data_IF_787745541080
#
_entry.id   IF_787745541080
#
_cell.length_a   1.000
_cell.length_b   1.000
_cell.length_c   1.000
_cell.angle_alpha   90.00
_cell.angle_beta   90.00
_cell.angle_gamma   90.00
#
_symmetry.space_group_name_H-M   'P 1'
#
loop_
_entity.id
_entity.type
_entity.pdbx_description
1 polymer ?
#
# COMPACT_ATOMS: atom_id res chain seq x y z
N UNK A 1 54.72 1.73 -23.75
CA UNK A 1 54.73 1.54 -22.19
C UNK A 1 53.17 1.86 -22.46
N UNK A 2 52.46 0.89 -22.27
CA UNK A 2 50.77 1.12 -21.89
C UNK A 2 50.91 1.58 -20.37
N UNK A 3 49.27 2.00 -19.81
CA UNK A 3 48.57 2.95 -18.98
C UNK A 3 49.36 2.06 -17.47
N UNK A 4 49.01 0.47 -17.60
CA UNK A 4 49.21 -0.28 -16.87
C UNK A 4 50.78 -0.26 -16.76
N UNK A 5 51.70 -0.54 -17.32
CA UNK A 5 53.18 0.09 -17.21
C UNK A 5 53.91 0.97 -16.21
N UNK A 6 53.25 2.46 -16.87
CA UNK A 6 53.25 3.25 -16.26
C UNK A 6 52.70 3.51 -14.72
N UNK A 7 51.86 3.08 -14.35
CA UNK A 7 51.11 2.67 -13.46
C UNK A 7 51.79 2.03 -12.01
N UNK A 8 52.54 0.89 -12.65
CA UNK A 8 53.26 -0.15 -11.94
C UNK A 8 54.92 0.60 -11.88
N UNK A 9 55.10 1.38 -12.45
CA UNK A 9 56.70 1.87 -12.43
C UNK A 9 56.46 3.54 -11.24
N UNK A 10 55.05 4.02 -11.61
CA UNK A 10 54.71 5.07 -10.21
C UNK A 10 54.76 4.23 -9.12
N UNK A 11 54.33 3.26 -8.43
CA UNK A 11 53.96 2.61 -7.54
C UNK A 11 55.17 2.11 -7.47
N UNK A 12 55.94 1.48 -8.16
CA UNK A 12 57.73 1.40 -7.65
C UNK A 12 58.48 2.42 -6.92
N UNK A 13 58.53 3.26 -7.82
CA UNK A 13 59.09 4.51 -7.23
C UNK A 13 58.26 5.41 -6.40
N UNK A 14 57.38 5.23 -5.83
CA UNK A 14 56.62 5.92 -4.38
C UNK A 14 56.14 7.21 -4.92
N UNK A 15 55.84 7.55 -6.28
CA UNK A 15 55.28 8.25 -7.28
C UNK A 15 53.88 8.04 -6.97
N UNK A 16 52.99 6.91 -6.52
CA UNK A 16 51.45 6.51 -6.88
C UNK A 16 50.96 5.83 -5.79
N UNK A 17 50.12 5.99 -5.25
CA UNK A 17 50.41 5.22 -3.64
C UNK A 17 49.29 4.44 -3.96
N UNK A 18 48.91 3.28 -3.99
CA UNK A 18 47.77 2.72 -4.56
C UNK A 18 46.97 2.29 -3.04
N UNK A 19 45.45 3.40 -3.90
CA UNK A 19 44.67 3.15 -2.27
C UNK A 19 44.60 2.23 -1.91
N UNK A 20 44.71 1.85 -0.23
CA UNK A 20 44.15 0.63 0.22
C UNK A 20 43.09 0.37 -0.38
N UNK A 21 42.77 -1.03 -0.99
CA UNK A 21 41.32 -1.23 -1.38
C UNK A 21 40.92 -1.47 0.39
N UNK A 22 40.42 -0.94 0.42
CA UNK A 22 38.83 -0.78 2.15
C UNK A 22 37.83 -2.13 1.51
N UNK A 23 38.55 -3.52 1.90
CA UNK A 23 37.52 -4.74 1.57
C UNK A 23 36.30 -4.73 2.89
N UNK A 24 35.25 -3.91 2.18
CA UNK A 24 34.18 -3.88 2.97
C UNK A 24 33.46 -4.83 2.62
N UNK A 25 32.66 -5.88 3.74
CA UNK A 25 31.53 -6.91 2.91
C UNK A 25 30.61 -6.19 2.60
N UNK A 26 29.58 -6.91 1.84
CA UNK A 26 27.96 -6.64 1.59
C UNK A 26 27.33 -6.42 3.02
N UNK A 27 27.74 -7.25 3.75
CA UNK A 27 27.12 -6.27 5.11
C UNK A 27 27.01 -5.24 5.53
N UNK A 28 28.06 -4.99 5.59
CA UNK A 28 28.68 -3.75 6.15
C UNK A 28 28.41 -2.28 4.88
N UNK A 29 28.17 -2.69 3.86
CA UNK A 29 27.95 -1.69 3.14
C UNK A 29 25.93 -1.38 3.38
N UNK A 30 25.67 -2.48 3.08
CA UNK A 30 24.17 -2.60 3.54
C UNK A 30 23.89 -1.95 4.86
N UNK A 31 24.36 -2.11 6.16
CA UNK A 31 24.12 -1.14 7.23
C UNK A 31 24.37 0.70 6.88
N UNK A 32 25.43 0.60 6.17
CA UNK A 32 25.88 1.97 6.03
C UNK A 32 24.93 2.90 4.95
N UNK A 33 24.47 1.95 3.99
CA UNK A 33 23.44 2.16 2.95
C UNK A 33 21.70 2.76 3.40
N UNK A 34 21.50 1.58 4.42
CA UNK A 34 20.44 1.25 5.44
C UNK A 34 20.29 2.45 6.07
N UNK A 35 21.10 2.89 7.22
CA UNK A 35 21.63 4.12 7.67
C UNK A 35 21.40 5.60 6.79
N UNK A 36 21.63 5.59 5.93
CA UNK A 36 21.47 6.63 4.97
C UNK A 36 19.67 6.53 4.68
N UNK A 37 19.20 5.86 3.97
CA UNK A 37 17.46 5.43 3.29
C UNK A 37 16.82 5.95 4.78
N UNK A 38 16.64 5.78 5.43
CA UNK A 38 16.39 5.74 7.11
C UNK A 38 15.42 7.39 7.04
N UNK A 39 16.66 7.83 6.95
CA UNK A 39 16.24 9.88 6.46
C UNK A 39 15.80 10.32 5.41
N UNK A 40 15.84 9.33 4.82
CA UNK A 40 15.24 9.65 2.89
C UNK A 40 13.64 8.68 2.55
N UNK A 41 13.60 8.38 3.11
CA UNK A 41 12.39 7.45 2.51
C UNK A 41 11.19 7.09 4.04
N UNK A 42 10.18 6.84 3.64
CA UNK A 42 9.59 6.51 4.26
C UNK A 42 9.50 5.72 5.53
N UNK A 43 9.51 5.85 6.63
CA UNK A 43 9.48 4.33 7.52
C UNK A 43 8.64 3.07 7.09
N UNK A 44 7.78 3.26 7.19
CA UNK A 44 7.31 2.00 6.20
C UNK A 44 8.20 0.84 4.96
N UNK A 45 9.13 1.64 4.10
CA UNK A 45 9.22 1.55 2.99
C UNK A 45 10.76 0.81 3.79
N UNK A 46 11.48 1.66 5.08
CA UNK A 46 12.67 0.85 5.84
C UNK A 46 12.08 -0.54 6.29
N UNK A 47 11.02 -0.19 6.98
CA UNK A 47 10.55 -1.71 7.77
C UNK A 47 10.45 -2.92 6.95
N UNK A 48 10.34 -2.52 5.63
CA UNK A 48 10.11 -3.03 4.43
C UNK A 48 11.36 -3.78 3.18
N UNK A 49 12.34 -3.21 3.62
CA UNK A 49 13.69 -3.43 3.14
C UNK A 49 14.70 -4.61 4.26
N UNK A 50 14.10 -3.77 5.79
CA UNK A 50 14.69 -4.66 6.79
C UNK A 50 14.56 -6.03 6.89
N UNK A 51 12.55 -6.16 6.65
CA UNK A 51 11.81 -7.49 6.46
C UNK A 51 12.75 -8.37 5.33
N UNK A 52 12.59 -7.85 4.53
CA UNK A 52 13.30 -8.17 3.20
C UNK A 52 14.50 -8.72 3.23
N UNK A 53 15.37 -7.67 3.54
CA UNK A 53 16.85 -7.95 4.55
C UNK A 53 17.30 -9.29 5.22
N UNK A 54 16.32 -9.40 6.37
CA UNK A 54 16.49 -10.50 7.24
C UNK A 54 15.92 -11.64 6.76
N UNK A 55 15.40 -11.89 6.25
CA UNK A 55 14.62 -13.01 5.69
C UNK A 55 15.56 -14.11 4.32
N UNK A 56 15.95 -12.78 3.52
CA UNK A 56 16.65 -13.61 2.29
C UNK A 56 18.14 -13.26 2.23
N UNK A 57 18.90 -12.40 3.02
CA UNK A 57 20.10 -11.94 3.24
C UNK A 57 20.84 -12.78 4.43
N UNK A 58 20.53 -12.12 5.27
CA UNK A 58 20.77 -12.41 6.83
C UNK A 58 21.32 -13.62 6.94
N UNK A 59 22.85 -13.85 7.34
CA UNK A 59 23.36 -15.21 7.73
C UNK A 59 23.54 -15.75 6.42
N UNK A 60 23.15 -15.43 5.49
CA UNK A 60 23.61 -16.04 3.57
C UNK A 60 25.22 -15.62 3.54
N UNK A 61 25.59 -16.95 2.93
CA UNK A 61 26.97 -16.55 2.49
C UNK A 61 27.07 -15.24 1.58
N UNK A 62 26.22 -14.93 0.80
CA UNK A 62 26.42 -13.83 -0.24
C UNK A 62 26.90 -12.33 0.84
N UNK A 63 26.14 -12.19 1.95
CA UNK A 63 26.84 -10.72 2.57
C UNK A 63 27.75 -11.19 3.25
N UNK A 64 28.71 -12.05 3.43
CA UNK A 64 29.99 -12.20 3.89
C UNK A 64 30.80 -11.71 3.26
N UNK A 65 30.48 -11.72 1.81
CA UNK A 65 31.63 -11.41 0.19
C UNK A 65 31.92 -9.92 0.68
N UNK A 66 33.05 -9.50 -0.10
CA UNK A 66 33.62 -8.09 -0.22
C UNK A 66 32.80 -8.23 -1.30
N UNK A 67 32.15 -6.77 -1.06
CA UNK A 67 31.39 -5.92 -2.52
C UNK A 67 32.38 -5.90 -3.64
N UNK A 68 33.92 -6.11 -3.75
CA UNK A 68 34.21 -6.34 -4.84
C UNK A 68 35.06 -7.63 -5.89
N UNK A 69 34.53 -8.62 -4.83
CA UNK A 69 34.50 -9.55 -5.52
C UNK A 69 33.41 -10.20 -6.26
N UNK A 70 32.12 -9.41 -6.01
CA UNK A 70 30.96 -10.23 -6.24
C UNK A 70 30.90 -9.80 -7.80
N UNK A 71 30.61 -10.92 -8.63
CA UNK A 71 30.32 -10.90 -10.14
C UNK A 71 28.95 -11.59 -10.10
N UNK A 72 28.46 -11.28 -11.78
CA UNK A 72 28.01 -11.63 -11.82
C UNK A 72 27.17 -12.82 -11.39
N UNK A 73 28.10 -14.16 -11.68
CA UNK A 73 27.98 -15.39 -11.08
C UNK A 73 27.38 -15.28 -9.81
N UNK A 74 27.93 -14.95 -9.06
CA UNK A 74 27.71 -14.89 -7.78
C UNK A 74 26.63 -14.38 -7.28
N UNK A 75 25.79 -13.09 -7.97
CA UNK A 75 24.58 -12.71 -7.78
C UNK A 75 23.14 -13.54 -8.41
N UNK A 76 23.93 -14.09 -9.61
CA UNK A 76 22.30 -15.17 -10.14
C UNK A 76 22.83 -16.51 -9.01
N UNK A 77 23.81 -16.83 -8.81
CA UNK A 77 23.45 -18.12 -7.62
C UNK A 77 22.95 -17.92 -6.58
N UNK A 78 23.61 -16.56 -6.03
CA UNK A 78 22.66 -16.20 -4.59
C UNK A 78 21.05 -16.16 -5.16
N UNK A 79 20.69 -15.05 -6.31
CA UNK A 79 18.97 -15.01 -6.51
C UNK A 79 18.46 -16.15 -6.65
N UNK A 80 19.22 -17.63 -7.79
CA UNK A 80 18.74 -18.69 -8.36
C UNK A 80 18.26 -19.63 -6.62
N UNK A 81 19.41 -19.65 -6.01
CA UNK A 81 19.59 -20.22 -4.71
C UNK A 81 18.07 -20.28 -3.77
N UNK A 82 17.63 -18.19 -3.48
CA UNK A 82 16.87 -17.87 -2.81
C UNK A 82 15.36 -18.37 -3.68
N UNK A 83 15.07 -18.62 -4.43
CA UNK A 83 14.03 -18.49 -5.81
C UNK A 83 13.68 -20.32 -5.58
N UNK A 84 15.17 -21.15 -5.50
CA UNK A 84 14.72 -22.11 -5.47
C UNK A 84 13.95 -23.25 -3.93
N UNK A 85 15.29 -22.20 -2.49
CA UNK A 85 15.35 -22.68 -1.36
C UNK A 85 13.94 -22.49 -0.82
N UNK A 86 13.53 -21.17 -1.50
CA UNK A 86 11.84 -21.33 -0.36
C UNK A 86 10.64 -21.41 -1.00
N UNK A 87 10.81 -21.75 -2.49
CA UNK A 87 9.94 -22.43 -3.90
C UNK A 87 8.09 -21.55 -3.72
N UNK A 88 8.28 -20.42 -3.23
CA UNK A 88 7.08 -19.70 -3.27
C UNK A 88 7.18 -18.20 -3.48
N UNK A 89 8.42 -17.55 -4.00
CA UNK A 89 8.38 -16.29 -4.23
C UNK A 89 7.53 -15.81 -5.22
N UNK A 90 6.98 -14.73 -4.92
CA UNK A 90 6.34 -14.02 -6.62
C UNK A 90 7.37 -12.56 -7.29
N UNK A 91 7.35 -12.48 -8.25
CA UNK A 91 7.48 -11.61 -8.99
C UNK A 91 7.65 -10.61 -8.38
N UNK A 92 7.24 -9.78 -7.83
CA UNK A 92 7.21 -8.52 -7.17
C UNK A 92 7.64 -8.77 -5.90
N UNK A 93 8.01 -10.17 -4.69
CA UNK A 93 8.71 -10.33 -4.20
C UNK A 93 10.48 -10.24 -4.53
N UNK A 94 10.46 -10.95 -5.66
CA UNK A 94 11.82 -11.23 -6.38
C UNK A 94 12.34 -9.92 -6.90
N UNK A 95 11.47 -8.79 -7.26
CA UNK A 95 11.83 -7.41 -7.84
C UNK A 95 12.55 -7.03 -6.21
N UNK A 96 12.01 -7.08 -5.38
CA UNK A 96 12.14 -6.25 -3.90
C UNK A 96 14.17 -6.78 -3.06
N UNK A 97 14.38 -8.32 -3.36
CA UNK A 97 15.19 -9.34 -3.22
C UNK A 97 16.43 -8.65 -3.97
N UNK A 98 16.05 -8.13 -5.42
CA UNK A 98 16.82 -7.64 -6.09
C UNK A 98 17.47 -6.50 -6.28
N UNK A 99 16.65 -5.54 -5.49
CA UNK A 99 16.63 -4.24 -5.38
C UNK A 99 17.42 -3.66 -4.49
N UNK A 100 17.50 -4.57 -3.20
CA UNK A 100 18.40 -4.18 -2.41
C UNK A 100 19.88 -4.78 -2.92
N UNK A 101 20.42 -5.82 -3.36
CA UNK A 101 21.47 -6.09 -4.31
C UNK A 101 22.15 -5.04 -4.65
N UNK A 102 21.02 -5.03 -5.59
CA UNK A 102 21.56 -3.78 -6.74
C UNK A 102 21.86 -2.24 -6.25
N UNK A 103 20.78 -1.95 -5.10
CA UNK A 103 21.48 -0.58 -4.44
C UNK A 103 22.25 -0.47 -3.64
N UNK A 104 22.71 -1.43 -2.80
CA UNK A 104 24.16 -1.84 -2.21
C UNK A 104 24.97 -1.60 -2.77
N UNK A 105 24.86 -2.25 -3.68
CA UNK A 105 26.22 -1.94 -5.03
C UNK A 105 26.29 -0.52 -5.46
N UNK A 106 25.33 -0.20 -5.90
CA UNK A 106 24.85 0.86 -5.86
C UNK A 106 25.72 2.30 -4.88
N UNK A 107 25.30 1.93 -4.33
CA UNK A 107 26.07 2.84 -2.92
C UNK A 107 27.31 2.56 -2.85
N UNK A 108 27.90 0.79 -2.83
CA UNK A 108 29.43 0.95 -2.98
C UNK A 108 30.12 1.75 -3.47
N UNK A 109 29.97 1.61 -5.00
CA UNK A 109 30.30 2.31 -5.99
C UNK A 109 30.35 3.85 -5.88
N UNK A 110 29.18 4.38 -5.11
CA UNK A 110 29.55 5.72 -4.45
C UNK A 110 30.27 6.11 -3.74
N UNK A 111 30.40 5.32 -2.79
CA UNK A 111 31.34 5.32 -1.78
C UNK A 111 32.81 5.29 -2.61
N UNK A 112 32.63 5.12 -3.97
CA UNK A 112 33.74 4.82 -4.55
C UNK A 112 35.16 3.89 -3.81
N UNK A 113 34.33 2.36 -3.44
CA UNK A 113 34.82 1.45 -3.60
C UNK A 113 35.64 0.58 -4.64
N UNK A 114 36.89 0.67 -4.57
CA UNK A 114 37.60 0.27 -5.89
C UNK A 114 36.71 -1.74 -6.31
N UNK A 115 36.79 -1.96 -7.55
CA UNK A 115 36.44 -3.28 -7.95
C UNK A 115 35.17 -3.32 -7.84
N UNK A 116 34.24 -2.22 -7.21
CA UNK A 116 32.66 -2.75 -7.55
C UNK A 116 31.80 -2.64 -8.99
N UNK A 117 31.63 -3.99 -9.05
CA UNK A 117 30.78 -4.07 -10.50
C UNK A 117 28.86 -4.13 -10.14
N UNK A 118 28.29 -3.07 -11.08
CA UNK A 118 27.07 -3.34 -11.30
C UNK A 118 26.81 -3.93 -12.11
N UNK A 119 25.68 -4.09 -12.10
CA UNK A 119 25.19 -5.54 -12.63
C UNK A 119 23.90 -4.74 -13.55
N UNK A 120 23.92 -5.72 -14.63
CA UNK A 120 22.26 -5.41 -15.55
C UNK A 120 21.31 -5.91 -15.15
N UNK A 121 19.87 -5.56 -14.53
CA UNK A 121 18.84 -6.54 -14.37
C UNK A 121 18.65 -7.66 -15.14
N UNK A 122 18.38 -7.25 -16.68
CA UNK A 122 18.10 -7.68 -17.96
C UNK A 122 18.89 -8.66 -18.25
N UNK A 123 20.16 -8.80 -18.01
CA UNK A 123 21.36 -9.69 -18.01
C UNK A 123 20.79 -10.75 -17.22
N UNK A 124 20.97 -10.27 -15.96
CA UNK A 124 20.57 -11.37 -14.62
C UNK A 124 19.63 -12.43 -14.52
N UNK A 125 18.49 -11.47 -15.28
CA UNK A 125 16.89 -11.85 -15.07
C UNK A 125 17.33 -13.63 -16.38
N UNK A 126 17.86 -13.22 -17.28
CA UNK A 126 17.82 -14.33 -17.98
C UNK A 126 18.53 -15.71 -17.56
N UNK A 127 19.24 -15.45 -16.91
CA UNK A 127 19.89 -16.87 -16.36
C UNK A 127 18.91 -17.34 -14.89
N UNK A 128 18.18 -16.35 -14.37
CA UNK A 128 17.35 -16.58 -12.92
C UNK A 128 16.25 -17.83 -13.27
N UNK A 129 15.68 -18.73 -12.59
CA UNK A 129 14.69 -19.36 -13.09
C UNK A 129 12.99 -19.05 -13.13
N UNK A 130 13.16 -17.78 -13.47
CA UNK A 130 11.61 -17.21 -13.69
C UNK A 130 10.05 -17.78 -13.35
N UNK A 131 10.51 -18.90 -14.19
CA UNK A 131 9.41 -20.02 -13.98
C UNK A 131 9.11 -20.89 -13.15
N UNK A 132 9.60 -20.42 -11.80
CA UNK A 132 9.05 -21.15 -10.72
C UNK A 132 9.24 -19.90 -9.82
N UNK A 133 8.68 -18.81 -10.13
CA UNK A 133 8.24 -17.66 -9.93
C UNK A 133 6.37 -17.42 -9.75
N UNK A 134 6.09 -17.53 -8.43
CA UNK A 134 4.86 -17.52 -8.50
C UNK A 134 4.03 -16.65 -8.46
N UNK A 135 2.78 -16.88 -9.20
CA UNK A 135 1.65 -15.86 -10.07
C UNK A 135 1.15 -15.33 -8.82
N UNK A 136 0.84 -14.10 -8.61
CA UNK A 136 -0.05 -13.40 -7.75
C UNK A 136 -1.43 -14.03 -7.65
N UNK A 137 -1.85 -14.65 -6.55
CA UNK A 137 -3.59 -15.52 -6.77
C UNK A 137 -4.62 -14.65 -6.97
N UNK A 138 -4.06 -13.12 -6.84
CA UNK A 138 -5.07 -12.18 -6.00
C UNK A 138 -5.87 -11.06 -7.31
N UNK A 139 -4.49 -11.42 -8.43
CA UNK A 139 -4.58 -10.28 -9.69
C UNK A 139 -5.73 -9.97 -10.09
N UNK A 140 -6.91 -10.71 -10.39
CA UNK A 140 -8.26 -10.67 -10.89
C UNK A 140 -9.27 -10.91 -10.17
N UNK A 141 -9.37 -10.73 -8.60
CA UNK A 141 -10.74 -11.71 -7.97
C UNK A 141 -11.60 -10.18 -7.49
N UNK A 142 -12.49 -9.80 -7.87
CA UNK A 142 -13.80 -8.88 -7.35
C UNK A 142 -14.47 -9.54 -6.87
N UNK A 143 -15.09 -8.76 -5.52
CA UNK A 143 -16.25 -9.77 -4.84
C UNK A 143 -17.26 -9.52 -5.23
N UNK A 144 -18.21 -10.70 -5.57
CA UNK A 144 -19.01 -11.18 -6.11
C UNK A 144 -20.07 -10.30 -5.18
N UNK A 145 -21.60 -9.71 -6.12
CA UNK A 145 -22.63 -9.10 -5.82
C UNK A 145 -23.23 -9.40 -4.69
N UNK A 146 -23.71 -10.41 -5.33
CA UNK A 146 -24.23 -11.81 -3.80
C UNK A 146 -23.79 -11.65 -2.56
N UNK A 147 -22.43 -11.65 -2.76
CA UNK A 147 -21.35 -11.60 -1.28
C UNK A 147 -21.64 -9.98 -0.74
N UNK A 148 -21.54 -9.34 -1.49
CA UNK A 148 -21.81 -8.07 -0.76
C UNK A 148 -23.32 -7.33 -0.33
N UNK A 149 -24.38 -7.43 -1.36
CA UNK A 149 -25.84 -7.99 -0.90
C UNK A 149 -25.43 -8.64 0.65
N UNK A 150 -24.99 -9.89 1.00
CA UNK A 150 -25.26 -10.63 2.02
C UNK A 150 -24.46 -9.64 3.36
N UNK A 151 -23.48 -9.41 2.65
CA UNK A 151 -22.92 -8.48 4.09
C UNK A 151 -23.46 -7.20 4.12
N UNK A 152 -23.90 -6.79 3.65
CA UNK A 152 -25.08 -5.74 3.85
C UNK A 152 -26.22 -6.00 5.05
N UNK A 153 -26.89 -6.70 4.48
CA UNK A 153 -27.85 -7.23 4.60
C UNK A 153 -27.96 -7.53 6.12
N UNK A 154 -26.63 -8.67 6.51
CA UNK A 154 -26.15 -8.71 7.38
C UNK A 154 -25.76 -7.68 8.58
N UNK A 155 -25.16 -6.91 8.32
CA UNK A 155 -24.60 -5.85 8.82
C UNK A 155 -25.55 -4.08 8.97
N UNK A 156 -25.96 -4.11 8.39
CA UNK A 156 -27.02 -2.94 7.85
C UNK A 156 -28.04 -3.55 8.34
N UNK A 157 -29.30 -4.63 7.68
CA UNK A 157 -30.44 -4.44 8.26
C UNK A 157 -30.91 -5.44 9.27
N UNK A 158 -30.28 -6.60 9.51
CA UNK A 158 -30.30 -6.90 10.36
C UNK A 158 -28.96 -6.81 12.11
N UNK A 159 -28.98 -5.50 11.99
CA UNK A 159 -28.24 -5.48 13.18
C UNK A 159 -27.00 -6.52 13.79
N UNK A 160 -26.57 -7.30 12.92
CA UNK A 160 -25.97 -8.66 13.43
C UNK A 160 -24.48 -8.30 12.70
N UNK A 161 -23.75 -8.31 14.12
CA UNK A 161 -21.76 -8.27 13.78
C UNK A 161 -20.97 -9.01 14.66
N UNK A 162 -19.95 -9.67 13.98
CA UNK A 162 -19.38 -11.00 14.91
C UNK A 162 -18.32 -9.98 16.15
N UNK A 163 -18.31 -8.78 15.74
CA UNK A 163 -17.50 -8.29 16.38
C UNK A 163 -17.86 -6.22 16.49
N UNK A 164 -16.65 -5.38 16.71
CA UNK A 164 -16.74 -4.49 16.95
C UNK A 164 -17.65 -3.42 15.62
N UNK A 165 -18.30 -2.98 16.05
CA UNK A 165 -19.84 -2.45 15.65
C UNK A 165 -19.56 -1.58 14.39
N UNK A 166 -18.82 -0.70 14.70
CA UNK A 166 -18.61 0.63 14.36
C UNK A 166 -17.39 0.01 12.85
N UNK A 167 -16.87 -0.53 13.18
CA UNK A 167 -15.45 -1.32 12.55
C UNK A 167 -16.32 -2.21 11.13
N UNK A 168 -17.52 -2.79 11.22
CA UNK A 168 -18.47 -3.46 10.74
C UNK A 168 -18.92 -2.68 9.74
N UNK A 169 -19.86 -1.44 9.99
CA UNK A 169 -20.31 -0.87 9.20
C UNK A 169 -19.38 -0.08 8.75
N UNK A 170 -18.32 0.95 8.62
CA UNK A 170 -17.07 1.24 8.17
C UNK A 170 -16.58 0.69 7.11
N UNK A 171 -16.15 -0.96 7.21
CA UNK A 171 -16.34 -1.80 5.89
C UNK A 171 -17.50 -1.85 5.20
N UNK A 172 -18.28 -2.12 5.29
CA UNK A 172 -19.53 -2.34 4.18
C UNK A 172 -19.96 -1.48 3.68
N UNK A 173 -19.80 0.19 4.17
CA UNK A 173 -19.81 1.42 3.76
C UNK A 173 -18.60 1.80 2.80
N UNK A 174 -17.59 1.13 2.70
CA UNK A 174 -16.33 1.25 1.98
C UNK A 174 -16.80 0.59 0.48
N UNK A 175 -17.62 -0.12 0.41
CA UNK A 175 -18.22 -0.51 -1.04
C UNK A 175 -18.85 0.59 -1.62
N UNK A 176 -18.96 1.16 -1.47
CA UNK A 176 -19.48 2.74 -1.83
C UNK A 176 -18.71 3.62 -2.04
N UNK A 177 -17.42 3.49 -1.15
CA UNK A 177 -16.24 4.83 -0.94
C UNK A 177 -15.13 4.34 -1.55
N UNK A 178 -14.96 3.11 -1.82
CA UNK A 178 -13.56 2.58 -2.44
C UNK A 178 -12.27 3.01 -1.55
N UNK A 179 -12.33 3.03 -0.51
CA UNK A 179 -11.31 4.03 -0.03
C UNK A 179 -10.03 2.95 0.25
N UNK A 180 -9.20 3.59 0.34
CA UNK A 180 -8.06 2.96 1.24
C UNK A 180 -7.98 2.04 2.75
N UNK A 181 -7.17 1.24 2.71
CA UNK A 181 -7.62 0.69 4.43
C UNK A 181 -7.22 2.06 5.31
N UNK A 182 -6.26 2.15 5.35
CA UNK A 182 -5.32 3.61 5.84
C UNK A 182 -6.32 4.96 6.13
N UNK A 183 -6.73 5.36 4.94
CA UNK A 183 -7.94 5.87 4.68
C UNK A 183 -8.79 6.08 5.23
N UNK A 184 -9.86 5.11 5.31
CA UNK A 184 -11.20 4.86 5.83
C UNK A 184 -10.72 4.49 7.82
N UNK A 185 -9.46 4.12 7.82
CA UNK A 185 -9.06 3.94 9.77
C UNK A 185 -8.87 5.36 10.00
N UNK A 186 -8.29 6.15 9.32
CA UNK A 186 -8.59 7.72 9.63
C UNK A 186 -9.63 8.77 9.34
N UNK A 187 -10.67 8.14 8.98
CA UNK A 187 -11.89 9.24 9.09
C UNK A 187 -12.53 9.72 10.09
N UNK A 188 -12.73 10.96 9.96
CA UNK A 188 -13.73 11.53 11.19
C UNK A 188 -14.91 12.01 10.94
N UNK A 189 -15.91 12.30 11.71
CA UNK A 189 -17.31 12.58 11.73
C UNK A 189 -16.52 14.21 10.96
N UNK A 190 -15.44 15.17 11.20
CA UNK A 190 -15.52 16.20 10.36
C UNK A 190 -14.75 15.79 8.99
N UNK A 191 -14.64 14.74 8.11
CA UNK A 191 -14.91 14.61 7.09
C UNK A 191 -15.75 14.66 6.35
N UNK A 192 -16.96 14.14 7.27
CA UNK A 192 -18.50 14.14 6.34
C UNK A 192 -19.17 14.91 6.86
N UNK A 193 -19.40 15.39 5.54
CA UNK A 193 -20.85 16.61 5.12
C UNK A 193 -22.02 15.99 4.28
N UNK A 194 -22.85 15.34 5.44
CA UNK A 194 -24.14 15.02 5.16
C UNK A 194 -25.31 15.97 4.40
N UNK A 195 -24.98 17.66 4.43
CA UNK A 195 -25.77 18.74 3.75
C UNK A 195 -25.32 18.54 2.13
N UNK A 196 -23.94 18.19 2.04
CA UNK A 196 -23.80 18.77 0.55
C UNK A 196 -23.76 17.14 0.35
N UNK A 197 -23.66 15.98 0.91
CA UNK A 197 -23.61 14.66 0.51
C UNK A 197 -22.06 14.03 0.05
N UNK A 198 -21.04 14.88 0.82
CA UNK A 198 -19.51 14.36 0.57
C UNK A 198 -18.93 14.06 1.66
N UNK A 199 -17.94 13.10 0.99
CA UNK A 199 -16.66 12.66 2.69
C UNK A 199 -15.55 12.89 1.79
N UNK A 200 -15.00 13.98 2.75
CA UNK A 200 -13.04 14.58 2.26
C UNK A 200 -12.50 13.56 3.00
N UNK A 201 -11.74 13.03 1.50
CA UNK A 201 -10.37 12.40 2.09
C UNK A 201 -9.20 13.33 1.87
N UNK A 202 -8.57 13.27 3.06
CA UNK A 202 -7.45 13.94 2.84
C UNK A 202 -6.21 13.26 4.15
N UNK A 203 -6.61 12.19 4.62
CA UNK A 203 -5.79 11.79 5.60
C UNK A 203 -5.78 10.17 5.89
N UNK A 204 -4.63 9.38 6.39
CA UNK A 204 -4.36 8.34 5.90
C UNK A 204 -3.49 7.97 7.45
N UNK A 205 -4.04 6.36 7.84
CA UNK A 205 -3.70 5.89 9.49
C UNK A 205 -1.98 4.73 8.53
N UNK A 206 -0.86 5.43 9.29
CA UNK A 206 0.07 4.45 8.57
C UNK A 206 0.95 3.88 9.84
N UNK A 207 1.89 3.08 9.45
CA UNK A 207 2.27 2.37 10.67
C UNK A 207 3.81 1.98 10.43
N UNK A 208 4.51 1.99 11.51
CA UNK A 208 6.02 1.78 11.35
C UNK A 208 6.58 1.55 12.44
N UNK A 209 8.09 1.16 12.61
CA UNK A 209 8.65 0.59 13.56
C UNK A 209 9.18 2.18 14.06
N UNK A 210 9.74 2.68 15.40
CA UNK A 210 10.57 3.86 15.58
C UNK A 210 11.71 3.26 15.32
N UNK A 211 13.16 3.77 15.32
CA UNK A 211 14.33 3.70 15.07
C UNK A 211 14.79 4.67 15.60
N UNK A 212 16.03 3.52 16.02
CA UNK A 212 17.41 4.41 16.94
C UNK A 212 18.12 5.20 15.91
N UNK A 213 19.12 5.53 17.07
CA UNK A 213 20.25 6.65 15.60
C UNK A 213 21.18 5.61 14.69
N UNK A 214 21.07 4.30 15.47
CA UNK A 214 21.95 2.88 14.82
C UNK A 214 20.59 2.40 13.87
N UNK A 215 19.83 2.85 13.72
CA UNK A 215 18.77 2.32 12.25
C UNK A 215 17.93 1.07 13.18
N UNK A 216 17.87 0.87 13.99
CA UNK A 216 17.68 -0.23 14.54
C UNK A 216 16.56 -0.30 15.38
N UNK A 217 14.88 -1.34 15.16
CA UNK A 217 13.69 -0.94 15.96
C UNK A 217 13.68 -0.66 17.25
N UNK A 218 13.13 0.44 17.62
CA UNK A 218 12.67 0.58 19.13
C UNK A 218 11.33 0.42 19.66
N UNK A 219 11.25 -0.59 20.49
CA UNK A 219 9.80 -0.45 20.81
C UNK A 219 9.14 -1.45 19.92
N UNK A 220 7.54 -0.83 20.33
CA UNK A 220 6.32 -1.47 19.88
C UNK A 220 6.13 -0.79 18.05
N UNK A 221 5.42 -1.05 17.56
CA UNK A 221 4.43 -0.39 16.12
C UNK A 221 3.90 0.75 16.40
N UNK A 222 4.68 2.16 16.20
CA UNK A 222 3.79 3.29 16.16
C UNK A 222 2.09 3.46 14.67
N UNK A 223 1.61 3.57 15.16
CA UNK A 223 0.53 4.12 14.06
C UNK A 223 0.57 5.38 14.34
N UNK A 224 0.39 6.32 13.28
CA UNK A 224 -0.09 7.77 13.07
C UNK A 224 -0.91 7.84 12.12
N UNK A 225 -1.46 8.81 12.27
CA UNK A 225 -2.48 9.58 11.31
C UNK A 225 -1.52 11.10 10.57
N UNK A 226 -1.36 10.60 8.95
CA UNK A 226 -0.83 11.90 8.38
C UNK A 226 -1.70 12.45 7.65
N UNK A 227 -1.82 13.42 7.22
CA UNK A 227 -2.24 13.91 6.34
C UNK A 227 -1.08 13.79 4.76
N UNK A 228 -2.32 13.29 3.88
CA UNK A 228 -1.49 12.36 2.58
C UNK A 228 -1.40 13.90 1.96
N UNK A 229 -0.03 14.75 2.12
CA UNK A 229 0.33 15.90 1.56
C UNK A 229 0.80 15.71 0.37
N UNK A 230 0.81 14.37 -0.15
CA UNK A 230 2.55 14.25 -1.14
C UNK A 230 1.88 14.07 -2.60
N UNK A 231 0.48 14.45 -2.96
CA UNK A 231 0.21 15.28 -4.10
C UNK A 231 -0.81 16.03 -3.81
N UNK A 232 -1.31 16.74 -4.75
CA UNK A 232 -2.67 17.89 -4.30
C UNK A 232 -4.14 16.29 -4.99
N UNK A 233 -3.73 15.45 -5.44
CA UNK A 233 -4.47 14.56 -5.84
C UNK A 233 -4.89 13.32 -4.80
N UNK A 234 -4.22 13.50 -3.49
CA UNK A 234 -4.74 12.69 -2.77
C UNK A 234 -5.87 13.13 -2.05
N UNK A 235 -6.13 14.83 -1.68
CA UNK A 235 -7.24 15.23 -1.58
C UNK A 235 -8.24 15.27 -2.31
N UNK A 236 -9.28 14.76 -1.82
CA UNK A 236 -10.74 14.47 -2.53
C UNK A 236 -11.87 14.65 -2.21
N UNK A 237 -12.82 15.04 -2.66
CA UNK A 237 -14.10 14.38 -2.26
C UNK A 237 -15.05 13.19 -2.90
N UNK A 238 -15.72 12.43 -2.03
CA UNK A 238 -16.64 10.82 -2.72
C UNK A 238 -17.72 11.88 -2.13
N UNK A 239 -18.91 11.90 -3.35
CA UNK A 239 -20.02 12.19 -3.35
C UNK A 239 -20.28 10.46 -2.49
N UNK A 240 -21.39 10.81 -1.64
CA UNK A 240 -22.57 10.27 -0.57
C UNK A 240 -24.11 9.50 -1.27
N UNK A 241 -23.72 8.10 -2.10
CA UNK A 241 -24.86 7.38 -2.04
C UNK A 241 -25.60 7.74 -1.26
N UNK A 242 -27.55 7.78 -1.27
CA UNK A 242 -28.69 7.47 -0.35
C UNK A 242 -28.01 6.44 0.81
N UNK A 243 -27.65 5.40 0.16
CA UNK A 243 -27.05 4.18 1.06
C UNK A 243 -25.76 3.95 2.17
N UNK A 244 -25.40 4.87 1.40
CA UNK A 244 -23.81 5.73 2.43
C UNK A 244 -24.35 6.33 3.53
N UNK A 245 -25.52 7.02 3.12
CA UNK A 245 -25.62 8.06 4.19
C UNK A 245 -26.25 7.07 4.78
N UNK A 246 -26.91 6.56 4.95
CA UNK A 246 -27.80 5.29 5.69
C UNK A 246 -27.18 4.84 6.66
N UNK A 247 -26.35 4.23 6.17
CA UNK A 247 -24.96 3.61 6.66
C UNK A 247 -24.06 4.48 8.07
N UNK A 248 -23.83 5.66 7.31
CA UNK A 248 -23.40 6.88 8.46
C UNK A 248 -24.01 6.80 9.53
N UNK A 249 -25.49 6.85 9.17
CA UNK A 249 -26.62 7.75 10.18
C UNK A 249 -26.86 6.47 11.34
N UNK A 250 -26.83 5.19 10.70
CA UNK A 250 -26.89 3.80 11.57
C UNK A 250 -25.43 3.97 12.21
N UNK A 251 -23.98 4.25 12.04
CA UNK A 251 -23.18 4.65 12.69
C UNK A 251 -23.08 5.87 13.79
N UNK A 252 -23.53 6.74 13.44
CA UNK A 252 -23.68 7.81 14.51
C UNK A 252 -24.86 6.94 15.81
N UNK A 253 -26.14 6.46 14.95
CA UNK A 253 -26.90 6.61 16.18
C UNK A 253 -26.22 5.44 17.40
N UNK A 254 -25.33 4.58 16.59
CA UNK A 254 -24.63 3.56 17.68
C UNK A 254 -23.27 4.12 18.13
N UNK A 255 -23.02 5.18 18.21
CA UNK A 255 -22.17 6.12 18.42
C UNK A 255 -22.74 6.72 19.55
N UNK A 256 -23.91 7.18 19.77
CA UNK A 256 -24.81 8.01 20.33
C UNK A 256 -25.04 7.45 21.57
N UNK A 257 -25.98 5.73 21.31
CA UNK A 257 -25.99 5.15 22.08
C UNK A 257 -25.07 4.41 22.93
N UNK A 258 -24.01 4.09 22.40
CA UNK A 258 -22.56 3.67 23.35
C UNK A 258 -22.25 4.85 24.10
N UNK A 259 -22.72 6.23 24.05
CA UNK A 259 -22.40 7.55 24.59
C UNK A 259 -20.53 7.80 24.08
N UNK A 260 -19.86 7.80 23.00
CA UNK A 260 -19.20 7.81 22.20
C UNK A 260 -18.75 8.97 21.65
N UNK A 261 -17.82 9.86 22.45
CA UNK A 261 -17.65 11.12 22.58
C UNK A 261 -16.10 11.15 21.61
N UNK A 262 -15.75 10.37 20.41
CA UNK A 262 -14.92 10.31 19.56
C UNK A 262 -14.79 10.71 18.56
N UNK A 263 -13.87 11.41 17.53
CA UNK A 263 -13.94 11.65 16.54
C UNK A 263 -14.10 11.11 15.26
N UNK A 264 -12.93 9.76 15.33
CA UNK A 264 -13.81 8.69 14.48
C UNK A 264 -14.79 8.11 14.43
N UNK A 265 -14.99 7.99 12.69
CA UNK A 265 -15.77 6.95 12.70
C UNK A 265 -15.45 5.33 13.05
N UNK A 266 -14.41 4.71 13.04
CA UNK A 266 -14.33 2.99 13.10
C UNK A 266 -13.84 3.35 14.51
N UNK A 267 -14.35 3.80 15.80
CA UNK A 267 -14.19 3.68 16.79
C UNK A 267 -14.93 2.66 17.45
N UNK A 268 -14.50 1.88 18.48
CA UNK A 268 -14.87 0.87 19.43
C UNK A 268 -15.32 1.19 21.03
N UNK A 269 -15.05 2.17 21.22
CA UNK A 269 -15.23 3.09 22.69
C UNK A 269 -14.17 2.64 23.69
N UNK A 270 -12.99 2.01 23.04
CA UNK A 270 -11.67 2.16 23.60
C UNK A 270 -10.75 2.66 23.15
N UNK A 271 -10.44 2.38 21.73
CA UNK A 271 -9.56 3.05 20.64
C UNK A 271 -9.62 2.92 19.50
N UNK A 272 -9.29 3.95 19.05
CA UNK A 272 -9.73 3.76 17.13
C UNK A 272 -9.66 2.42 16.89
N UNK A 273 -10.28 1.97 15.91
CA UNK A 273 -9.87 0.89 15.09
C UNK A 273 -9.12 0.97 13.86
N UNK A 274 -8.12 0.59 14.54
CA UNK A 274 -6.98 0.62 13.40
C UNK A 274 -6.93 -0.30 12.50
N UNK A 275 -5.59 -0.10 11.09
CA UNK A 275 -6.31 -0.78 10.26
C UNK A 275 -5.86 -2.43 10.37
N UNK A 276 -5.24 -3.02 11.11
CA UNK A 276 -5.07 -4.53 11.21
C UNK A 276 -6.03 -4.54 12.10
N UNK A 277 -7.03 -3.69 12.76
CA UNK A 277 -7.94 -4.34 13.45
C UNK A 277 -9.25 -4.22 12.33
N UNK A 278 -9.03 -3.38 11.57
CA UNK A 278 -10.12 -3.52 10.11
C UNK A 278 -10.23 -4.97 9.41
N UNK A 279 -8.70 -5.18 9.35
CA UNK A 279 -8.66 -6.55 8.39
C UNK A 279 -8.99 -8.11 8.90
N UNK A 280 -8.76 -7.69 10.24
CA UNK A 280 -9.12 -8.68 10.78
C UNK A 280 -10.71 -8.54 11.58
N UNK A 281 -11.29 -7.93 11.49
CA UNK A 281 -12.38 -7.58 11.41
C UNK A 281 -13.56 -8.27 10.07
N UNK A 282 -12.76 -7.98 8.99
CA UNK A 282 -13.08 -8.37 7.20
C UNK A 282 -13.21 -9.89 7.43
N UNK A 283 -12.16 -10.32 8.21
CA UNK A 283 -12.13 -11.96 8.03
C UNK A 283 -13.04 -12.74 9.09
N UNK A 284 -13.46 -11.93 10.00
CA UNK A 284 -14.15 -12.30 10.87
C UNK A 284 -15.42 -12.71 10.63
N UNK A 285 -16.00 -10.83 9.83
CA UNK A 285 -17.27 -10.65 9.02
C UNK A 285 -17.39 -11.76 7.95
N UNK A 286 -16.63 -12.35 7.08
CA UNK A 286 -17.08 -12.67 5.95
C UNK A 286 -17.03 -14.30 6.27
N UNK A 287 -16.14 -14.91 7.27
CA UNK A 287 -16.36 -16.10 8.25
C UNK A 287 -18.27 -16.45 8.64
N UNK A 288 -18.84 -14.98 9.60
CA UNK A 288 -19.58 -15.13 10.11
C UNK A 288 -20.73 -15.17 8.69
N UNK A 289 -20.72 -14.93 7.51
CA UNK A 289 -21.48 -14.30 6.75
C UNK A 289 -21.65 -15.40 5.81
N UNK A 290 -20.88 -16.01 5.65
CA UNK A 290 -20.33 -17.37 4.78
C UNK A 290 -19.71 -16.70 3.65
N UNK A 291 -18.78 -15.75 2.99
CA UNK A 291 -18.47 -15.48 2.02
C UNK A 291 -16.66 -16.03 2.23
N UNK A 292 -16.78 -16.36 1.03
CA UNK A 292 -15.01 -16.81 0.93
C UNK A 292 -14.10 -15.08 0.94
N UNK A 293 -13.12 -15.37 2.16
CA UNK A 293 -12.34 -14.29 2.62
C UNK A 293 -11.93 -13.49 1.33
N UNK A 294 -11.92 -11.89 1.55
CA UNK A 294 -10.94 -11.12 0.85
C UNK A 294 -10.36 -10.01 1.61
N UNK A 295 -9.54 -9.40 1.26
CA UNK A 295 -8.27 -8.27 1.65
C UNK A 295 -9.81 -6.79 1.78
N UNK A 296 -9.30 -5.98 2.32
CA UNK A 296 -9.66 -4.80 2.30
C UNK A 296 -9.52 -4.23 0.59
N UNK A 297 -8.05 -4.34 0.45
CA UNK A 297 -7.54 -3.69 -1.15
C UNK A 297 -9.12 -4.24 -2.29
N UNK A 298 -9.43 -5.49 -2.04
CA UNK A 298 -9.95 -6.11 -2.68
C UNK A 298 -11.48 -5.33 -2.82
N UNK A 299 -12.10 -4.70 -1.76
CA UNK A 299 -13.01 -3.99 -1.70
C UNK A 299 -12.63 -2.79 -2.59
N UNK A 300 -11.94 -1.93 -2.43
CA UNK A 300 -11.33 -0.91 -3.31
C UNK A 300 -11.54 -1.27 -4.99
N UNK A 301 -10.86 -2.42 -5.17
CA UNK A 301 -10.69 -2.78 -6.59
C UNK A 301 -12.27 -3.67 -6.81
N UNK A 302 -13.16 -3.71 -6.20
CA UNK A 302 -14.42 -4.20 -6.35
C UNK A 302 -15.08 -3.17 -6.28
N UNK A 303 -15.31 -1.70 -5.95
CA UNK A 303 -15.45 -0.47 -6.29
C UNK A 303 -15.78 0.23 -8.04
N UNK A 304 -14.03 0.08 -8.12
CA UNK A 304 -13.52 0.15 -9.33
C UNK A 304 -13.99 -0.35 -10.29
N UNK A 305 -13.96 -1.46 -10.40
CA UNK A 305 -14.47 -2.85 -11.38
C UNK A 305 -15.71 -2.69 -12.03
N UNK A 306 -16.83 -2.38 -10.57
CA UNK A 306 -18.28 -2.22 -10.36
C UNK A 306 -18.68 -0.92 -11.26
N UNK A 307 -17.96 0.07 -11.21
CA UNK A 307 -17.90 1.51 -11.67
C UNK A 307 -17.54 1.87 -13.17
N UNK A 308 -16.46 1.07 -13.50
CA UNK A 308 -16.01 0.78 -14.83
C UNK A 308 -17.12 0.17 -15.43
N UNK A 309 -17.82 -1.46 -14.91
CA UNK A 309 -18.73 -2.01 -15.34
C UNK A 309 -20.06 -1.04 -15.90
N UNK A 310 -20.72 0.08 -14.90
CA UNK A 310 -21.53 0.52 -15.25
C UNK A 310 -21.24 1.62 -16.47
N UNK A 311 -20.10 1.91 -17.18
CA UNK A 311 -19.76 2.80 -18.23
C UNK A 311 -18.97 3.91 -17.56
N UNK A 312 -18.75 4.01 -16.36
CA UNK A 312 -17.95 5.11 -16.05
C UNK A 312 -16.72 5.53 -16.60
N UNK A 313 -16.07 6.47 -16.94
CA UNK A 313 -14.85 6.80 -17.47
C UNK A 313 -13.83 6.65 -16.73
N UNK A 314 -12.87 5.75 -17.14
CA UNK A 314 -11.87 5.48 -16.49
C UNK A 314 -10.93 6.18 -15.61
N UNK A 315 -10.71 8.13 -16.28
CA UNK A 315 -10.38 9.01 -15.64
C UNK A 315 -11.38 9.46 -14.31
N UNK A 316 -12.57 9.37 -13.95
CA UNK A 316 -13.62 9.59 -12.88
C UNK A 316 -13.51 8.93 -11.79
N UNK A 317 -13.30 7.48 -12.39
CA UNK A 317 -12.48 6.07 -11.51
C UNK A 317 -11.36 6.58 -10.56
N UNK A 318 -10.06 6.87 -11.66
CA UNK A 318 -9.28 7.29 -11.22
C UNK A 318 -8.95 8.36 -10.03
N UNK A 319 -9.52 9.39 -10.14
CA UNK A 319 -10.18 10.48 -9.32
C UNK A 319 -10.98 10.31 -8.41
N UNK A 320 -11.75 9.39 -8.36
CA UNK A 320 -12.43 8.83 -7.22
C UNK A 320 -11.57 8.18 -6.31
N UNK A 321 -10.44 7.02 -6.52
CA UNK A 321 -9.66 6.52 -6.17
C UNK A 321 -8.57 7.55 -5.56
N UNK A 322 -8.09 8.54 -6.25
CA UNK A 322 -6.99 9.33 -5.86
C UNK A 322 -5.47 8.47 -6.24
N UNK A 323 -5.57 8.24 -8.01
CA UNK A 323 -4.69 7.43 -8.63
C UNK A 323 -3.50 8.31 -8.86
N UNK A 324 -2.45 8.30 -8.58
CA UNK A 324 -1.23 9.42 -9.09
C UNK A 324 -0.48 8.88 -10.29
N UNK A 325 -0.87 7.75 -10.59
CA UNK A 325 -0.24 7.98 -12.09
C UNK A 325 -0.61 7.54 -13.22
N UNK A 326 -2.22 9.16 -13.28
CA UNK A 326 -2.61 9.47 -14.73
C UNK A 326 -2.51 10.52 -14.52
N UNK A 327 -1.04 11.90 -14.16
CA UNK A 327 -1.40 12.94 -13.49
C UNK A 327 -0.36 13.94 -14.37
N UNK A 328 0.04 13.62 -15.39
CA UNK A 328 1.32 14.44 -16.01
C UNK A 328 0.46 15.65 -17.03
N UNK A 329 -0.82 15.91 -17.00
CA UNK A 329 -1.04 16.61 -18.01
C UNK A 329 -2.20 17.69 -17.71
N UNK A 330 -2.68 17.50 -16.50
CA UNK A 330 -4.57 18.79 -16.18
C UNK A 330 -4.14 18.83 -14.67
N UNK A 331 -4.02 20.46 -14.66
CA UNK A 331 -3.98 21.08 -13.76
C UNK A 331 -5.83 21.59 -14.06
N UNK A 332 -6.45 21.46 -14.87
CA UNK A 332 -7.61 22.34 -14.93
C UNK A 332 -9.07 21.74 -14.61
N UNK A 333 -8.83 20.36 -13.73
CA UNK A 333 -10.02 19.24 -13.59
C UNK A 333 -10.59 19.18 -12.32
N UNK A 334 -10.23 19.77 -11.22
CA UNK A 334 -10.80 20.12 -9.95
C UNK A 334 -12.10 21.07 -10.16
N UNK A 335 -12.07 21.78 -11.35
CA UNK A 335 -13.40 22.17 -11.36
C UNK A 335 -14.39 21.84 -11.93
N UNK A 336 -13.93 20.93 -12.91
CA UNK A 336 -14.79 19.87 -13.96
C UNK A 336 -15.42 18.60 -13.13
N UNK A 337 -14.64 18.58 -11.73
CA UNK A 337 -15.76 17.68 -10.94
C UNK A 337 -17.08 18.12 -10.50
N UNK A 338 -17.14 19.06 -10.13
CA UNK A 338 -18.31 19.88 -9.99
C UNK A 338 -19.51 20.29 -10.53
N UNK A 339 -18.56 19.97 -11.85
CA UNK A 339 -19.98 20.66 -12.99
C UNK A 339 -19.99 19.10 -13.70
N UNK A 340 -19.81 18.24 -12.97
CA UNK A 340 -20.25 16.66 -13.67
C UNK A 340 -20.75 15.94 -12.36
N UNK A 341 -21.50 16.62 -11.48
CA UNK A 341 -21.67 15.67 -9.86
C UNK A 341 -22.33 14.49 -10.49
N UNK A 342 -23.75 15.29 -11.10
CA UNK A 342 -25.16 14.72 -11.35
C UNK A 342 -24.54 13.13 -12.09
N UNK A 343 -23.83 13.27 -13.18
CA UNK A 343 -23.82 12.80 -13.96
C UNK A 343 -22.50 11.01 -13.14
N UNK A 344 -21.64 11.39 -12.65
CA UNK A 344 -20.97 11.06 -11.85
C UNK A 344 -21.86 10.03 -10.77
N UNK A 345 -22.80 10.95 -9.55
CA UNK A 345 -23.78 10.25 -9.43
C UNK A 345 -24.35 9.20 -9.98
N UNK A 346 -25.10 9.47 -11.53
CA UNK A 346 -26.15 8.41 -12.11
C UNK A 346 -24.74 7.18 -12.06
N UNK A 347 -23.51 7.34 -12.68
CA UNK A 347 -23.12 5.97 -12.94
C UNK A 347 -22.51 5.50 -11.66
N UNK A 348 -22.56 6.11 -10.45
CA UNK A 348 -22.32 5.79 -9.14
C UNK A 348 -23.72 4.40 -8.57
N UNK A 349 -24.82 5.22 -8.79
CA UNK A 349 -25.72 4.58 -8.68
C UNK A 349 -26.35 3.27 -9.50
N UNK A 350 -25.60 3.08 -10.78
CA UNK A 350 -25.96 2.16 -11.85
C UNK A 350 -24.83 1.08 -10.92
N UNK A 351 -23.91 1.43 -11.35
CA UNK A 351 -22.77 0.46 -10.31
C UNK A 351 -23.10 0.16 -9.07
N UNK A 352 -23.33 0.72 -7.96
CA UNK A 352 -23.14 0.82 -7.11
C UNK A 352 -24.35 0.39 -5.82
N UNK A 353 -25.75 -0.27 -7.19
CA UNK A 353 -27.04 -0.14 -5.96
C UNK A 353 -27.16 -1.77 -5.91
N UNK A 354 -26.49 -1.56 -4.89
CA UNK A 354 -26.68 -2.67 -3.62
C UNK A 354 -28.03 -2.18 -2.85
N UNK A 355 -29.16 -3.15 -3.26
CA UNK A 355 -30.34 -3.35 -2.89
C UNK A 355 -30.66 -3.05 -1.26
N UNK A 356 -30.26 -2.12 -0.38
CA UNK A 356 -30.65 -1.93 0.65
C UNK A 356 -31.94 -0.91 1.13
N UNK A 357 -32.56 -1.47 2.03
CA UNK A 357 -33.86 -1.24 2.86
C UNK A 357 -33.88 -0.08 3.75
N UNK A 358 -34.09 0.70 2.78
CA UNK A 358 -33.79 2.01 3.76
C UNK A 358 -33.27 3.73 2.80
N UNK A 359 -32.49 3.12 1.82
CA UNK A 359 -31.98 3.69 1.00
C UNK A 359 -33.10 4.69 -0.42
N UNK A 360 -34.30 4.06 -0.34
CA UNK A 360 -35.62 4.51 -0.98
C UNK A 360 -36.30 6.03 -0.24
N UNK A 361 -35.10 6.68 -0.87
CA UNK A 361 -35.96 8.17 -1.11
C UNK A 361 -37.07 8.47 -1.32
N UNK A 362 -38.34 8.67 -0.91
CA UNK A 362 -39.95 9.19 -0.88
C UNK A 362 -39.74 10.36 -2.23
N UNK A 363 -39.04 10.12 -3.10
CA UNK A 363 -39.61 10.73 -4.93
C UNK A 363 -40.91 10.79 -5.03
N UNK A 364 -41.80 9.97 -4.32
CA UNK A 364 -43.30 10.11 -4.85
C UNK A 364 -44.37 11.48 -4.17
N UNK A 365 -43.57 12.31 -3.61
CA UNK A 365 -44.71 13.34 -2.79
C UNK A 365 -44.20 15.20 -4.17
N UNK A 366 -44.84 14.70 -5.77
CA UNK A 366 -45.00 16.07 -6.44
C UNK A 366 -45.27 15.80 -7.65
N UNK A 367 -46.75 15.21 -7.63
CA UNK A 367 -47.46 15.15 -8.84
C UNK A 367 -48.69 14.82 -8.77
N UNK A 368 -49.57 16.17 -8.54
CA UNK A 368 -50.63 16.49 -8.39
C UNK A 368 -51.01 18.48 -8.45
#
# INVERSE_FOLDING_TARGET
MNLDEWIDLGISNGVVSVPEIEEKTFEEIYRQWFLMKINVIKAQSCDRIEVTYNRYYAGSWFVKQNVSMLDEAAVIRFLTGVIVGWGNITSKEFSRIYQIANNVLVYARFLQLGGVRLFDWEMIRRYVPEGKLVKDPHKDFAVPRADIERLLRMVVEQDIYPVKRSACLCLVMNFYLGLRVGELASLTWQDVDLEDRVIRICKTETKAYRRDENGERCGAMVYAVVEDVKTVYSVREIPLLPEAVYILEKLREHHDRCGYKNQYLAYDGRDTVRVRSLDRTLRKLCRYCDVKYFSTHVIRKTFATMLHGSGMPTRYISDLMGHSDMVTTERNYILSYRDNYNALLGYMHKGLDFRLRGGETDESAGDT
#
